data_IF_455189171513
#
_entry.id   IF_455189171513
#
_cell.length_a   1.000
_cell.length_b   1.000
_cell.length_c   1.000
_cell.angle_alpha   90.00
_cell.angle_beta   90.00
_cell.angle_gamma   90.00
#
_symmetry.space_group_name_H-M   'P 1'
#
loop_
_entity.id
_entity.type
_entity.pdbx_description
1 polymer ?
#
# COMPACT_ATOMS: atom_id res chain seq x y z
N UNK A 1 -13.90 -34.39 -11.86
CA UNK A 1 -13.57 -33.55 -11.28
C UNK A 1 -13.86 -33.38 -9.30
N UNK A 2 -13.69 -33.38 -8.38
CA UNK A 2 -13.82 -33.33 -6.86
C UNK A 2 -14.97 -32.66 -6.59
N UNK A 3 -15.84 -31.60 -7.76
CA UNK A 3 -16.97 -31.03 -7.28
C UNK A 3 -18.15 -31.75 -7.42
N UNK A 4 -18.58 -32.55 -8.20
CA UNK A 4 -19.38 -33.38 -7.86
C UNK A 4 -20.34 -34.28 -6.80
N UNK A 5 -19.32 -34.19 -5.77
CA UNK A 5 -19.82 -34.80 -4.75
C UNK A 5 -19.97 -34.14 -3.07
N UNK A 6 -20.62 -33.13 -3.19
CA UNK A 6 -20.32 -31.82 -2.11
C UNK A 6 -21.46 -31.06 -2.14
N UNK A 7 -22.33 -30.73 -1.17
CA UNK A 7 -22.98 -29.42 -1.13
C UNK A 7 -22.12 -27.96 -1.46
N UNK A 8 -21.04 -27.94 -2.09
CA UNK A 8 -20.60 -26.88 -1.88
C UNK A 8 -21.11 -26.02 -3.76
N UNK A 9 -20.92 -24.60 -3.21
CA UNK A 9 -21.23 -24.02 -4.05
C UNK A 9 -20.24 -22.79 -4.70
N UNK A 10 -19.99 -22.25 -5.73
CA UNK A 10 -18.77 -21.31 -6.11
C UNK A 10 -19.37 -19.98 -6.59
N UNK A 11 -19.43 -19.17 -5.52
CA UNK A 11 -20.34 -18.05 -5.60
C UNK A 11 -18.93 -16.55 -5.50
N UNK A 12 -19.71 -15.51 -6.52
CA UNK A 12 -18.90 -13.96 -6.55
C UNK A 12 -19.21 -13.70 -4.84
N UNK A 13 -18.09 -12.62 -4.67
CA UNK A 13 -18.73 -11.68 -3.40
C UNK A 13 -19.82 -11.31 -3.21
N UNK A 14 -20.32 -10.46 -4.77
CA UNK A 14 -21.80 -9.89 -4.78
C UNK A 14 -22.78 -11.40 -4.31
N UNK A 15 -22.76 -12.28 -5.49
CA UNK A 15 -24.01 -13.01 -5.01
C UNK A 15 -24.27 -14.03 -3.41
N UNK A 16 -22.69 -14.32 -2.92
CA UNK A 16 -22.70 -14.48 -1.30
C UNK A 16 -23.57 -13.32 -0.72
N UNK A 17 -23.32 -12.48 -1.07
CA UNK A 17 -23.51 -10.82 -0.68
C UNK A 17 -25.28 -10.64 -0.38
N UNK A 18 -25.54 -11.12 -1.63
CA UNK A 18 -27.46 -11.27 -2.39
C UNK A 18 -28.06 -12.53 -1.83
N UNK A 19 -27.52 -13.50 -1.42
CA UNK A 19 -27.71 -15.00 -0.73
C UNK A 19 -28.02 -14.82 0.45
N UNK A 20 -26.75 -14.25 1.07
CA UNK A 20 -26.86 -14.63 2.95
C UNK A 20 -27.50 -13.67 3.57
N UNK A 21 -27.96 -13.68 4.52
CA UNK A 21 -28.72 -12.90 5.51
C UNK A 21 -27.48 -12.16 6.47
N UNK A 22 -27.01 -10.76 6.96
CA UNK A 22 -25.84 -10.62 7.71
C UNK A 22 -26.52 -11.00 8.94
N UNK A 23 -25.51 -11.65 9.78
CA UNK A 23 -26.00 -12.24 11.13
C UNK A 23 -25.10 -10.99 12.32
N UNK A 24 -24.23 -10.21 12.18
CA UNK A 24 -24.04 -9.02 13.35
C UNK A 24 -23.35 -8.21 12.37
N UNK A 25 -23.21 -6.87 13.06
CA UNK A 25 -22.05 -5.78 12.59
C UNK A 25 -20.74 -6.45 12.93
N UNK A 26 -19.99 -6.37 11.70
CA UNK A 26 -18.12 -6.02 12.97
C UNK A 26 -17.65 -5.05 12.87
N UNK A 27 -17.00 -4.59 13.95
CA UNK A 27 -16.46 -3.09 14.21
C UNK A 27 -15.42 -3.51 14.12
N UNK A 28 -14.63 -2.71 13.34
CA UNK A 28 -13.08 -2.30 12.91
C UNK A 28 -12.26 -0.96 13.37
N UNK A 29 -12.12 -0.53 14.72
CA UNK A 29 -11.80 0.66 14.51
C UNK A 29 -10.72 1.21 14.62
N UNK A 30 -9.62 0.25 14.02
CA UNK A 30 -8.31 0.35 13.83
C UNK A 30 -8.22 0.26 12.55
N UNK A 31 -7.17 0.74 11.45
CA UNK A 31 -6.96 -0.27 10.32
C UNK A 31 -5.74 -1.22 10.65
N UNK A 32 -6.33 -2.41 10.11
CA UNK A 32 -5.80 -3.60 10.06
C UNK A 32 -5.22 -3.99 8.42
N UNK A 33 -4.25 -5.22 8.65
CA UNK A 33 -3.76 -5.68 7.64
C UNK A 33 -3.64 -7.55 7.41
N UNK A 34 -3.74 -8.17 6.26
CA UNK A 34 -3.33 -9.46 6.39
C UNK A 34 -1.90 -9.74 6.82
N UNK A 35 -1.19 -8.68 6.38
CA UNK A 35 0.04 -8.88 6.57
C UNK A 35 0.91 -9.07 8.24
N UNK A 36 2.15 -9.84 7.97
CA UNK A 36 3.10 -10.18 9.33
C UNK A 36 2.14 -10.65 10.20
N UNK A 37 2.92 -11.16 11.39
CA UNK A 37 2.15 -11.22 12.78
C UNK A 37 0.89 -10.60 13.16
N UNK A 38 1.48 -8.98 13.48
CA UNK A 38 1.00 -8.01 14.10
C UNK A 38 -0.33 -7.38 13.73
N UNK A 39 -1.00 -7.85 12.22
CA UNK A 39 -1.84 -8.04 11.07
C UNK A 39 -2.54 -6.17 11.58
N UNK A 40 -1.70 -5.15 11.74
CA UNK A 40 -1.63 -3.80 11.99
C UNK A 40 -0.84 -3.52 10.22
N UNK A 41 -0.51 -1.80 10.79
CA UNK A 41 0.08 -1.25 9.03
C UNK A 41 1.20 -1.02 9.54
N UNK A 42 2.00 -1.53 10.15
CA UNK A 42 3.29 -1.62 10.88
C UNK A 42 4.46 -1.62 9.81
N UNK A 43 3.74 -3.03 8.84
CA UNK A 43 4.43 -3.11 7.39
C UNK A 43 4.98 -2.07 6.52
N UNK A 44 4.26 -1.29 6.51
CA UNK A 44 3.81 0.05 5.56
C UNK A 44 4.37 1.47 6.04
N UNK A 45 3.87 1.79 7.38
CA UNK A 45 4.08 3.09 8.68
C UNK A 45 4.38 2.72 9.70
N UNK A 46 5.54 1.59 9.79
CA UNK A 46 5.97 1.18 11.19
C UNK A 46 7.22 1.88 11.35
N UNK A 47 8.26 1.94 11.11
CA UNK A 47 9.13 3.18 10.99
C UNK A 47 9.46 5.07 10.06
N UNK A 48 10.65 4.79 10.70
CA UNK A 48 10.48 6.71 10.85
C UNK A 48 10.66 6.75 9.00
N UNK A 49 11.74 5.91 7.98
CA UNK A 49 11.62 6.30 6.75
C UNK A 49 10.21 6.37 5.74
N UNK A 50 9.72 5.20 6.16
CA UNK A 50 7.92 4.83 6.17
C UNK A 50 7.48 6.24 6.01
N UNK A 51 6.93 6.50 7.67
CA UNK A 51 6.40 7.62 8.03
C UNK A 51 6.76 8.94 7.32
N UNK A 52 7.67 9.17 6.84
CA UNK A 52 8.71 10.21 6.76
C UNK A 52 7.99 10.66 4.74
N UNK A 53 8.33 9.68 3.88
CA UNK A 53 8.36 9.28 2.72
C UNK A 53 7.23 9.62 2.37
N UNK A 54 5.40 9.62 3.31
CA UNK A 54 4.49 8.48 3.58
C UNK A 54 3.65 10.41 3.46
N UNK A 55 4.06 11.24 4.80
CA UNK A 55 4.20 12.64 5.20
C UNK A 55 4.20 13.51 4.10
N UNK A 56 5.52 13.34 3.39
CA UNK A 56 5.58 14.16 2.15
C UNK A 56 4.90 13.62 0.89
N UNK A 57 4.82 12.60 0.71
CA UNK A 57 4.00 12.45 -0.67
C UNK A 57 2.71 13.31 -0.76
N UNK A 58 2.19 13.16 1.09
CA UNK A 58 0.72 13.45 0.72
C UNK A 58 0.98 15.48 0.71
N UNK A 59 1.72 15.82 1.63
CA UNK A 59 1.85 17.64 1.32
C UNK A 59 2.02 18.18 -0.03
N UNK A 60 1.97 17.20 -0.88
CA UNK A 60 1.82 17.88 -2.79
C UNK A 60 0.59 17.43 -3.35
N UNK A 61 0.01 16.92 -2.85
CA UNK A 61 -1.22 16.52 -2.91
C UNK A 61 -2.53 17.37 -3.69
N UNK A 62 -2.69 18.09 -3.15
CA UNK A 62 -3.46 19.44 -3.45
C UNK A 62 -2.74 20.37 -4.71
N UNK A 63 -1.23 20.50 -4.22
CA UNK A 63 -0.64 21.18 -5.68
C UNK A 63 -0.62 19.69 -7.13
N UNK A 64 -0.53 18.90 -7.08
CA UNK A 64 -0.13 17.68 -7.90
C UNK A 64 -2.26 17.58 -8.60
N UNK A 65 -3.44 18.11 -7.85
CA UNK A 65 -4.45 17.73 -7.85
C UNK A 65 -4.86 18.72 -8.87
N UNK A 66 -4.34 20.25 -8.31
CA UNK A 66 -4.90 21.35 -8.97
C UNK A 66 -4.46 21.89 -10.42
N UNK A 67 -3.31 21.04 -10.53
CA UNK A 67 -2.11 21.26 -11.32
C UNK A 67 -2.43 21.38 -13.14
N UNK A 68 -3.24 20.56 -13.58
CA UNK A 68 -4.35 20.18 -14.51
C UNK A 68 -3.12 18.92 -15.47
N UNK A 69 -2.29 18.75 -15.15
CA UNK A 69 -1.16 17.70 -15.72
C UNK A 69 -1.45 16.17 -15.58
N UNK A 70 -2.21 15.82 -16.66
CA UNK A 70 -2.57 14.56 -16.50
C UNK A 70 -1.25 13.69 -16.37
N UNK A 71 -0.37 14.09 -16.60
CA UNK A 71 1.39 12.99 -16.70
C UNK A 71 1.61 13.10 -15.31
N UNK A 72 1.55 14.27 -14.42
CA UNK A 72 1.92 14.60 -13.11
C UNK A 72 1.10 13.84 -12.22
N UNK A 73 -0.45 13.77 -12.57
CA UNK A 73 -1.19 13.11 -11.57
C UNK A 73 -1.32 11.88 -12.16
N UNK A 74 -0.92 11.08 -12.98
CA UNK A 74 -0.29 10.04 -13.43
C UNK A 74 0.93 9.38 -12.24
N UNK A 75 1.63 9.89 -12.49
CA UNK A 75 3.18 9.78 -11.63
C UNK A 75 2.61 10.01 -9.95
N UNK A 76 2.13 10.93 -9.96
CA UNK A 76 1.57 10.78 -7.72
C UNK A 76 1.20 9.68 -7.71
N UNK A 77 0.21 9.21 -8.46
CA UNK A 77 -1.10 7.75 -8.19
C UNK A 77 0.40 6.81 -8.06
N UNK A 78 1.48 6.37 -9.13
CA UNK A 78 1.99 5.70 -9.09
C UNK A 78 3.11 5.41 -7.89
N UNK A 79 3.34 6.73 -7.41
CA UNK A 79 3.96 6.65 -5.39
C UNK A 79 3.36 6.32 -4.30
N UNK A 80 2.07 6.19 -5.08
CA UNK A 80 0.82 5.63 -4.16
C UNK A 80 1.02 3.98 -3.70
N UNK A 81 1.62 3.54 -5.18
CA UNK A 81 1.96 2.27 -4.47
C UNK A 81 2.68 1.69 -3.41
N UNK A 82 1.35 0.48 -2.44
CA UNK A 82 1.70 0.12 -1.20
C UNK A 82 3.89 -0.24 -1.16
N UNK A 83 3.41 -0.98 -2.23
CA UNK A 83 5.14 -1.42 -2.64
C UNK A 83 6.31 -0.43 -1.94
N UNK A 84 6.08 0.62 -2.56
CA UNK A 84 6.89 1.51 -2.08
C UNK A 84 7.42 1.81 -0.76
N UNK A 85 6.45 1.94 0.12
CA UNK A 85 6.72 1.77 1.86
C UNK A 85 6.90 0.48 2.32
N UNK A 86 6.65 -0.41 1.37
CA UNK A 86 6.95 -1.93 2.08
C UNK A 86 8.68 -2.18 2.00
N UNK A 87 8.75 -1.61 0.88
CA UNK A 87 10.36 -2.13 0.52
C UNK A 87 11.45 -0.96 1.51
N UNK A 88 10.59 -0.15 2.47
CA UNK A 88 11.32 0.77 3.34
C UNK A 88 10.91 -0.11 4.68
N UNK A 89 10.70 -1.33 4.80
CA UNK A 89 10.19 -1.66 6.35
C UNK A 89 11.86 -2.33 6.32
N UNK A 90 11.93 -2.35 8.01
CA UNK A 90 12.93 -2.17 8.51
C UNK A 90 12.79 -3.62 9.79
N UNK A 91 11.64 -4.21 9.46
CA UNK A 91 11.20 -5.46 10.50
C UNK A 91 12.23 -6.61 9.75
N UNK A 92 12.83 -7.44 11.04
CA UNK A 92 13.77 -8.08 10.22
C UNK A 92 13.61 -9.33 11.64
N UNK A 93 12.21 -10.13 11.36
CA UNK A 93 12.32 -11.73 11.71
C UNK A 93 11.62 -12.75 10.22
N UNK A 94 10.95 -13.30 10.65
CA UNK A 94 10.42 -14.30 9.76
C UNK A 94 9.77 -13.85 8.62
N UNK A 95 9.32 -12.61 8.94
CA UNK A 95 8.31 -11.65 7.59
C UNK A 95 9.85 -10.89 6.54
N UNK A 96 10.89 -10.90 7.26
CA UNK A 96 11.86 -10.29 6.68
C UNK A 96 12.60 -10.88 5.26
N UNK A 97 11.91 -12.24 5.25
CA UNK A 97 12.48 -13.43 3.57
C UNK A 97 11.90 -12.78 2.86
N UNK A 98 9.88 -12.43 3.39
CA UNK A 98 8.95 -11.98 2.58
C UNK A 98 9.07 -10.72 1.81
N UNK A 99 9.96 -9.54 2.75
CA UNK A 99 9.90 -8.61 2.56
C UNK A 99 11.72 -8.40 1.55
N UNK A 100 12.27 -9.63 1.39
CA UNK A 100 13.31 -9.34 0.47
C UNK A 100 12.78 -10.00 -0.90
N UNK A 101 12.00 -11.01 -0.98
CA UNK A 101 11.70 -11.40 -2.23
C UNK A 101 11.27 -10.99 -3.38
N UNK A 102 10.92 -10.24 -3.42
CA UNK A 102 9.90 -9.11 -4.05
C UNK A 102 10.94 -7.87 -3.98
N UNK A 103 11.89 -7.19 -3.26
CA UNK A 103 12.44 -5.96 -3.03
C UNK A 103 13.23 -5.60 -4.54
N UNK A 104 13.22 -4.30 -5.26
CA UNK A 104 14.34 -4.51 -6.15
C UNK A 104 15.45 -3.75 -5.52
N UNK A 105 15.71 -3.46 -4.22
CA UNK A 105 16.65 -2.81 -3.56
C UNK A 105 17.72 -3.32 -2.75
N UNK A 106 18.77 -3.07 -2.33
CA UNK A 106 19.47 -4.21 -1.32
C UNK A 106 19.21 -3.63 -0.21
N UNK A 107 18.57 -2.64 0.35
CA UNK A 107 18.03 -2.15 1.70
C UNK A 107 17.26 -0.97 1.76
N UNK A 108 16.23 -0.88 3.05
CA UNK A 108 15.42 0.17 2.71
C UNK A 108 15.85 1.50 3.20
N UNK A 109 17.10 1.54 2.76
CA UNK A 109 17.37 2.99 2.61
C UNK A 109 17.80 3.54 1.46
N UNK A 110 18.21 2.47 0.79
CA UNK A 110 17.89 2.56 -0.82
C UNK A 110 16.65 2.72 -1.30
N UNK A 111 15.63 1.79 -0.80
CA UNK A 111 14.20 2.01 -1.67
C UNK A 111 14.18 3.67 -0.90
N UNK A 112 14.29 4.11 0.36
CA UNK A 112 13.39 5.67 0.45
C UNK A 112 14.73 6.37 -0.30
N UNK A 113 16.04 6.33 -0.04
CA UNK A 113 16.54 7.40 -1.20
C UNK A 113 16.07 7.52 -2.50
N UNK A 114 15.67 6.18 -3.31
CA UNK A 114 15.17 6.55 -4.55
C UNK A 114 14.00 7.18 -4.90
N UNK A 115 12.65 6.40 -3.85
CA UNK A 115 11.88 7.19 -2.84
C UNK A 115 11.58 8.42 -3.41
N UNK A 116 12.51 9.37 -2.25
CA UNK A 116 13.03 10.62 -1.82
C UNK A 116 12.94 11.57 -3.34
N UNK A 117 14.14 10.67 -4.34
CA UNK A 117 14.79 11.71 -5.51
C UNK A 117 13.56 11.84 -6.31
N UNK A 118 12.40 10.80 -6.68
CA UNK A 118 11.40 10.49 -7.18
C UNK A 118 10.52 11.50 -7.03
N UNK A 119 9.92 11.82 -5.59
CA UNK A 119 9.04 12.83 -5.28
C UNK A 119 9.63 14.49 -5.45
N UNK A 120 11.20 14.07 -5.16
CA UNK A 120 11.60 15.32 -5.36
C UNK A 120 11.07 16.32 -6.51
N UNK A 121 11.37 15.06 -7.18
CA UNK A 121 11.13 15.49 -8.30
C UNK A 121 9.48 16.18 -8.79
N UNK A 122 9.47 15.47 -8.85
CA UNK A 122 7.63 15.40 -8.40
C UNK A 122 6.59 16.96 -7.90
N UNK A 123 7.54 17.14 -6.88
CA UNK A 123 7.19 18.74 -5.51
C UNK A 123 7.86 19.61 -6.72
N UNK A 124 8.99 19.45 -7.34
CA UNK A 124 9.15 20.37 -8.80
C UNK A 124 8.13 21.02 -9.34
N UNK A 125 7.59 19.81 -10.55
CA UNK A 125 6.76 20.07 -11.29
C UNK A 125 5.87 20.49 -10.84
N UNK A 126 5.20 19.83 -9.50
CA UNK A 126 3.79 20.48 -8.72
C UNK A 126 3.84 21.79 -8.40
N UNK A 127 5.35 22.64 -8.32
CA UNK A 127 5.21 24.00 -7.76
C UNK A 127 5.73 24.98 -8.73
N UNK A 128 6.06 24.19 -10.51
CA UNK A 128 6.57 25.31 -11.55
C UNK A 128 5.21 25.54 -11.56
N UNK A 129 5.11 27.06 -11.66
CA UNK A 129 3.99 28.13 -12.75
C UNK A 129 4.45 28.23 -13.78
#
# INVERSE_FOLDING_TARGET
>A
MILHHTNLEILTPSQAADKHQPIAPLNVPYAISWADEERDISAWLGNELQSEAFKNLYKIEDQVRQSNDPDLQRDFRRLQASDHFYYMCTKFFSDGDVHKYFNPYDTPYEAFINYMNVLSDITLRATKK
#
